data_IF_062583435711
#
_entry.id   IF_062583435711
#
_cell.length_a   1.000
_cell.length_b   1.000
_cell.length_c   1.000
_cell.angle_alpha   90.00
_cell.angle_beta   90.00
_cell.angle_gamma   90.00
#
_symmetry.space_group_name_H-M   'P 1'
#
loop_
_entity.id
_entity.type
_entity.pdbx_description
1 polymer ?
#
# COMPACT_ATOMS: atom_id res chain seq x y z
N UNK A 1 -5.30 12.78 -2.15
CA UNK A 1 -4.44 13.25 -0.97
C UNK A 1 -4.97 13.71 -0.06
N UNK A 2 -5.22 13.83 0.72
CA UNK A 2 -5.42 15.12 2.16
C UNK A 2 -5.35 14.72 3.45
N UNK A 3 -4.83 15.89 4.38
CA UNK A 3 -4.62 15.92 6.03
C UNK A 3 -5.35 16.11 6.56
N UNK A 4 -5.25 15.43 7.65
CA UNK A 4 -6.32 15.40 8.45
C UNK A 4 -6.19 16.04 10.16
N UNK A 5 -6.23 16.85 11.04
CA UNK A 5 -5.68 16.87 12.64
C UNK A 5 -6.63 16.47 13.29
N UNK A 6 -6.39 15.76 14.41
CA UNK A 6 -7.39 14.96 15.19
C UNK A 6 -6.64 15.26 16.81
N UNK A 7 -6.93 15.90 17.54
CA UNK A 7 -6.69 16.55 18.16
C UNK A 7 -4.84 16.73 18.26
N UNK A 8 -4.01 16.05 18.84
CA UNK A 8 -2.52 16.15 18.61
C UNK A 8 -1.79 14.84 17.71
N UNK A 9 -3.14 14.80 16.63
CA UNK A 9 -2.76 13.42 15.89
C UNK A 9 -2.70 14.34 14.39
N UNK A 10 -1.94 14.39 13.77
CA UNK A 10 -2.12 14.39 11.94
C UNK A 10 -2.21 12.78 11.35
N UNK A 11 -3.09 12.78 10.41
CA UNK A 11 -3.74 11.38 9.39
C UNK A 11 -3.51 11.49 8.16
N UNK A 12 -2.41 11.32 7.13
CA UNK A 12 -2.74 11.35 6.07
C UNK A 12 -3.91 10.73 5.34
N UNK A 13 -4.54 10.62 5.04
CA UNK A 13 -5.72 9.95 3.77
C UNK A 13 -4.84 10.08 2.73
N UNK A 14 -4.29 8.88 2.24
CA UNK A 14 -4.05 8.73 0.84
C UNK A 14 -4.78 7.30 0.06
N UNK A 15 -5.94 7.42 -0.72
CA UNK A 15 -6.75 6.33 -1.33
C UNK A 15 -5.22 6.24 -2.78
N UNK A 16 -5.13 5.08 -2.64
CA UNK A 16 -4.18 4.30 -3.40
C UNK A 16 -4.56 3.87 -4.69
N UNK A 17 -4.60 3.68 -5.75
CA UNK A 17 -5.27 2.48 -6.78
C UNK A 17 -4.25 1.41 -6.29
N UNK A 18 -4.70 0.01 -6.64
CA UNK A 18 -3.93 -0.84 -6.74
C UNK A 18 -2.95 -0.88 -8.67
N UNK A 19 -3.30 -0.05 -9.02
CA UNK A 19 -2.50 0.03 -10.67
C UNK A 19 -1.11 0.76 -10.27
N UNK A 20 -1.34 1.61 -9.61
CA UNK A 20 -0.25 2.60 -9.48
C UNK A 20 0.46 2.26 -8.32
N UNK A 21 0.26 1.38 -6.91
CA UNK A 21 1.50 0.96 -6.38
C UNK A 21 2.12 0.27 -7.16
N UNK A 22 1.39 -0.77 -7.69
CA UNK A 22 1.94 -1.55 -8.35
C UNK A 22 3.30 -1.03 -9.48
N UNK A 23 2.80 -0.25 -10.11
CA UNK A 23 3.27 0.72 -11.41
C UNK A 23 4.94 1.54 -10.67
N UNK A 24 4.40 2.22 -9.83
CA UNK A 24 5.71 2.68 -9.09
C UNK A 24 6.75 1.79 -8.19
N UNK A 25 6.29 0.33 -7.82
CA UNK A 25 7.24 -0.56 -6.98
C UNK A 25 8.04 -1.00 -8.25
N UNK A 26 7.02 -1.38 -9.40
CA UNK A 26 7.55 -2.03 -10.41
C UNK A 26 9.20 -0.88 -11.24
N UNK A 27 8.43 0.31 -11.10
CA UNK A 27 9.74 1.23 -11.81
C UNK A 27 10.85 1.13 -10.42
N UNK A 28 10.75 1.02 -9.66
CA UNK A 28 11.98 0.78 -8.50
C UNK A 28 12.41 -0.22 -8.21
N UNK A 29 12.35 -0.89 -9.33
CA UNK A 29 12.92 -2.98 -9.57
C UNK A 29 12.02 -3.63 -8.68
N UNK A 30 11.25 -3.02 -8.40
CA UNK A 30 10.41 -4.51 -7.33
C UNK A 30 9.61 -5.11 -7.87
N UNK A 31 9.23 -6.76 -7.41
CA UNK A 31 7.95 -7.60 -8.07
C UNK A 31 7.04 -8.28 -7.32
N UNK A 32 5.45 -7.32 -7.45
CA UNK A 32 4.84 -8.19 -6.19
C UNK A 32 5.01 -9.21 -5.91
N UNK A 33 4.98 -10.15 -4.66
CA UNK A 33 5.44 -11.32 -4.23
C UNK A 33 3.32 -11.73 -4.00
N UNK A 34 3.05 -11.05 -3.05
CA UNK A 34 1.84 -11.51 -2.24
C UNK A 34 0.96 -10.06 -2.40
N UNK A 35 -0.52 -10.67 -2.19
CA UNK A 35 -1.27 -9.52 -2.01
C UNK A 35 -2.07 -10.38 -0.64
N UNK A 36 -2.74 -9.37 0.36
CA UNK A 36 -3.19 -9.91 1.67
C UNK A 36 -4.22 -8.92 1.97
N UNK A 37 -5.22 -9.62 2.72
CA UNK A 37 -6.57 -8.78 3.30
C UNK A 37 -6.63 -9.18 4.62
N UNK A 38 -6.30 -7.44 5.23
CA UNK A 38 -6.70 -8.17 6.66
C UNK A 38 -8.19 -7.70 7.06
N UNK A 39 -8.59 -9.17 7.82
CA UNK A 39 -9.99 -9.58 7.96
C UNK A 39 -10.18 -8.83 9.35
N UNK A 40 -9.34 -7.57 10.01
CA UNK A 40 -8.99 -6.87 10.59
C UNK A 40 -10.05 -5.88 10.22
N UNK A 41 -11.45 -5.41 10.51
CA UNK A 41 -12.11 -4.08 10.69
C UNK A 41 -11.84 -2.88 11.33
N UNK A 42 -10.35 -2.48 10.86
CA UNK A 42 -9.93 -1.36 11.63
C UNK A 42 -11.00 -0.10 11.60
N UNK A 43 -11.47 0.34 12.52
CA UNK A 43 -11.89 1.64 12.41
C UNK A 43 -11.70 2.83 12.11
N UNK A 44 -11.34 2.65 11.06
CA UNK A 44 -11.33 3.98 9.93
C UNK A 44 -11.76 5.33 10.84
N UNK A 45 -11.31 6.63 11.38
CA UNK A 45 -11.76 7.53 11.43
C UNK A 45 -12.79 8.12 11.04
N UNK A 46 -13.41 8.62 12.02
CA UNK A 46 -15.20 9.14 10.78
C UNK A 46 -15.40 8.52 9.73
N UNK A 47 -15.45 7.13 9.48
CA UNK A 47 -16.52 6.19 8.85
C UNK A 47 -16.93 5.70 9.62
N UNK A 48 -18.62 5.41 8.73
CA UNK A 48 -19.75 4.36 9.67
C UNK A 48 -19.88 3.17 8.79
N UNK A 49 -18.83 2.87 7.52
CA UNK A 49 -18.70 1.97 6.76
C UNK A 49 -17.44 1.51 7.48
N UNK A 50 -17.23 0.08 8.16
CA UNK A 50 -16.00 -0.46 7.88
C UNK A 50 -15.44 -1.08 7.38
N UNK A 51 -14.19 -0.76 6.99
CA UNK A 51 -13.23 -1.21 5.75
C UNK A 51 -12.48 -2.41 6.05
N UNK A 52 -11.88 -3.36 4.89
CA UNK A 52 -11.14 -4.45 4.54
C UNK A 52 -9.46 -3.54 4.16
N UNK A 53 -8.47 -4.26 5.03
CA UNK A 53 -7.26 -3.49 4.67
C UNK A 53 -7.01 -4.47 3.81
N UNK A 54 -6.23 -3.94 2.67
CA UNK A 54 -5.60 -4.53 1.79
C UNK A 54 -3.99 -4.13 1.59
N UNK A 55 -3.30 -4.97 1.81
CA UNK A 55 -2.05 -4.73 1.68
C UNK A 55 -0.88 -6.06 0.28
N UNK A 56 0.51 -5.29 -0.01
CA UNK A 56 0.74 -5.65 -1.04
C UNK A 56 2.48 -5.87 -0.47
N UNK A 57 2.99 -7.26 -0.60
CA UNK A 57 4.11 -7.55 -0.25
C UNK A 57 5.16 -7.50 -1.30
N UNK A 58 6.37 -6.68 -1.61
CA UNK A 58 7.21 -6.53 -2.80
C UNK A 58 8.59 -7.43 -2.32
N UNK A 59 9.13 -7.97 -3.21
CA UNK A 59 10.57 -8.28 -3.71
C UNK A 59 11.44 -7.31 -4.49
N UNK A 60 12.90 -7.48 -4.38
CA UNK A 60 13.42 -6.94 -5.17
C UNK A 60 13.89 -7.99 -6.39
N UNK A 61 13.82 -7.17 -7.61
CA UNK A 61 14.25 -7.61 -9.03
C UNK A 61 15.80 -8.29 -8.69
N UNK A 62 15.94 -9.75 -8.94
CA UNK A 62 17.37 -9.81 -8.97
C UNK A 62 17.71 -10.00 -10.22
N UNK A 63 18.47 -8.82 -10.75
CA UNK A 63 19.15 -8.48 -12.06
C UNK A 63 20.37 -9.57 -12.00
N UNK A 64 19.79 -10.42 -12.83
CA UNK A 64 20.67 -11.42 -13.39
C UNK A 64 21.74 -10.86 -14.12
N UNK A 65 23.15 -10.81 -13.66
CA UNK A 65 23.93 -10.16 -14.85
C UNK A 65 24.23 -11.55 -15.59
N UNK A 66 23.65 -11.41 -16.85
CA UNK A 66 23.94 -12.42 -17.70
C UNK A 66 25.40 -11.97 -18.66
N UNK A 67 26.48 -12.62 -18.07
CA UNK A 67 27.75 -12.46 -18.28
C UNK A 67 28.14 -13.88 -18.59
N UNK A 68 27.60 -14.36 -19.85
CA UNK A 68 28.60 -15.32 -20.70
C UNK A 68 28.02 -15.39 -22.06
#
# INVERSE_FOLDING_TARGET
MATQRMGDTELLHQQFNKAEIIGQMNNCGFSLVREFVDGSRLKVVNTEIGCELQGWLFERIKTVNSNE
#
